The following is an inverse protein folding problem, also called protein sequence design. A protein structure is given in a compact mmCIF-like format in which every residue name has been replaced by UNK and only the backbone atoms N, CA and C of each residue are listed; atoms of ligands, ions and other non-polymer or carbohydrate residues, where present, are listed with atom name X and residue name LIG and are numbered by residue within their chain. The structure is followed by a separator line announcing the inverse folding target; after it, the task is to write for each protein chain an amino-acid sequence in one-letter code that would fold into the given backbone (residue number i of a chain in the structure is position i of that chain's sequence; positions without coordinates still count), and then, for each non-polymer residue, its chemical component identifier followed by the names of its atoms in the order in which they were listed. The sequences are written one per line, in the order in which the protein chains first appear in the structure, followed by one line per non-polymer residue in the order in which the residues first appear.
data_IF_750368476837
#
_entry.id   IF_750368476837
#
_cell.length_a   1.000
_cell.length_b   1.000
_cell.length_c   1.000
_cell.angle_alpha   90.00
_cell.angle_beta   90.00
_cell.angle_gamma   90.00
#
_symmetry.space_group_name_H-M   'P 1'
#
loop_
_entity.id
_entity.type
_entity.pdbx_description
1 polymer ?
#
# COMPACT_ATOMS: atom_id res chain seq x y z
N UNK A 1 -5.78 -18.48 26.21
CA UNK A 1 -6.95 -18.34 24.82
C UNK A 1 -8.23 -17.59 25.62
N UNK A 2 -8.97 -17.27 24.75
CA UNK A 2 -10.10 -16.33 25.22
C UNK A 2 -11.22 -17.67 25.91
N UNK A 3 -11.16 -19.17 25.31
CA UNK A 3 -12.12 -20.00 25.11
C UNK A 3 -11.42 -21.19 25.76
N UNK A 4 -11.84 -22.47 26.16
CA UNK A 4 -11.59 -23.62 26.26
C UNK A 4 -11.47 -24.87 24.76
N UNK A 5 -12.42 -24.27 24.43
CA UNK A 5 -12.30 -25.13 23.26
C UNK A 5 -11.38 -24.10 22.14
N UNK A 6 -11.35 -23.06 21.94
CA UNK A 6 -10.09 -22.64 21.37
C UNK A 6 -8.46 -23.03 21.48
N UNK A 7 -8.40 -23.24 23.27
CA UNK A 7 -6.82 -23.97 23.85
C UNK A 7 -7.06 -25.15 23.68
N UNK A 8 -8.50 -26.22 23.16
CA UNK A 8 -7.92 -27.77 22.96
C UNK A 8 -7.71 -27.61 21.41
N UNK A 9 -8.50 -26.47 20.76
CA UNK A 9 -8.07 -26.50 19.23
C UNK A 9 -6.48 -26.54 18.71
N UNK A 10 -6.20 -25.28 19.49
CA UNK A 10 -4.54 -25.21 19.29
C UNK A 10 -3.41 -26.26 20.10
N UNK A 11 -3.71 -27.12 20.65
CA UNK A 11 -3.42 -28.58 21.67
C UNK A 11 -3.42 -29.51 20.02
N UNK A 12 -4.71 -29.42 19.57
CA UNK A 12 -4.66 -30.59 18.51
C UNK A 12 -3.97 -29.93 17.43
N UNK A 13 -4.26 -28.77 16.78
CA UNK A 13 -3.17 -28.38 16.05
C UNK A 13 -1.46 -28.83 15.83
N UNK A 14 -1.20 -27.95 17.30
CA UNK A 14 0.19 -28.00 17.43
C UNK A 14 0.48 -28.71 18.56
N UNK A 15 0.07 -30.19 18.60
CA UNK A 15 0.77 -31.35 19.52
C UNK A 15 1.93 -31.93 20.14
N UNK A 16 2.56 -31.23 19.12
CA UNK A 16 4.63 -31.75 19.07
C UNK A 16 5.37 -30.61 20.14
N UNK A 17 4.47 -29.60 19.90
CA UNK A 17 4.79 -28.65 20.42
C UNK A 17 4.41 -28.22 22.14
N UNK A 18 3.55 -29.44 22.61
CA UNK A 18 2.77 -29.25 23.95
C UNK A 18 3.95 -29.68 25.29
N UNK A 19 4.00 -28.29 26.18
CA UNK A 19 4.81 -28.47 26.98
C UNK A 19 4.17 -30.31 28.07
N UNK A 20 4.92 -31.63 27.92
CA UNK A 20 4.02 -32.50 28.81
C UNK A 20 4.18 -32.35 30.44
N UNK A 21 4.84 -31.26 31.26
CA UNK A 21 4.49 -31.36 32.50
C UNK A 21 3.72 -30.28 32.69
N UNK A 22 3.46 -29.27 32.12
CA UNK A 22 2.80 -27.54 32.30
C UNK A 22 1.77 -27.77 31.67
N UNK A 23 1.21 -28.14 30.71
CA UNK A 23 -0.02 -28.24 29.39
C UNK A 23 -1.23 -29.17 30.26
N UNK A 24 -1.85 -28.32 30.86
CA UNK A 24 -3.30 -28.75 31.51
C UNK A 24 -4.18 -28.76 30.15
N UNK A 25 -4.85 -29.82 29.63
CA UNK A 25 -6.50 -30.05 29.20
C UNK A 25 -7.17 -28.77 29.63
N UNK A 26 -7.49 -29.23 31.05
CA UNK A 26 -8.73 -28.60 31.57
C UNK A 26 -8.44 -27.13 31.68
N UNK A 27 -7.59 -26.16 31.44
CA UNK A 27 -7.20 -24.67 31.38
C UNK A 27 -7.38 -24.47 30.21
N UNK A 28 -7.57 -23.11 30.24
CA UNK A 28 -7.74 -22.22 28.96
C UNK A 28 -6.46 -21.51 28.42
N UNK A 29 -5.05 -22.08 28.80
CA UNK A 29 -3.78 -21.56 28.60
C UNK A 29 -3.12 -23.07 28.35
N UNK A 30 -2.34 -22.75 26.78
CA UNK A 30 -1.73 -23.45 26.42
C UNK A 30 0.09 -23.30 26.70
N UNK A 31 0.26 -24.31 27.40
CA UNK A 31 1.82 -24.27 27.42
C UNK A 31 2.92 -24.90 26.65
N UNK A 32 3.94 -24.96 25.97
CA UNK A 32 4.66 -24.86 24.80
C UNK A 32 5.70 -25.24 25.71
N UNK A 33 6.73 -26.19 24.92
CA UNK A 33 8.23 -26.99 25.45
C UNK A 33 8.89 -25.24 24.77
N UNK A 34 9.81 -25.34 25.67
CA UNK A 34 10.98 -23.91 25.52
C UNK A 34 11.48 -23.90 23.78
N UNK A 35 11.74 -24.98 23.12
CA UNK A 35 12.08 -25.00 21.76
C UNK A 35 11.02 -24.90 20.73
N UNK A 36 9.94 -24.20 21.01
CA UNK A 36 9.13 -24.41 20.09
C UNK A 36 9.40 -23.17 18.81
N UNK A 37 8.84 -23.49 17.96
CA UNK A 37 9.43 -22.51 16.48
C UNK A 37 8.68 -21.80 16.66
N UNK A 38 9.27 -19.91 16.59
CA UNK A 38 8.54 -18.41 16.60
C UNK A 38 6.99 -18.69 15.91
N UNK A 39 7.07 -18.91 14.96
CA UNK A 39 5.96 -19.12 14.04
C UNK A 39 4.59 -19.80 14.53
N UNK A 40 5.25 -20.77 15.24
CA UNK A 40 3.75 -21.70 16.38
C UNK A 40 3.46 -20.70 17.32
N UNK A 41 4.37 -19.28 18.35
CA UNK A 41 4.28 -18.63 18.95
C UNK A 41 3.58 -17.74 18.79
N UNK A 42 3.68 -17.16 17.17
CA UNK A 42 2.80 -16.44 16.55
C UNK A 42 2.06 -16.68 16.67
N UNK A 43 1.37 -17.42 15.64
CA UNK A 43 0.13 -17.98 15.57
C UNK A 43 -0.55 -18.12 16.79
N UNK A 44 -0.31 -18.71 17.78
CA UNK A 44 -0.84 -19.29 19.20
C UNK A 44 -1.46 -17.63 19.67
N UNK A 45 -0.81 -16.78 19.69
CA UNK A 45 -0.20 -15.27 19.91
C UNK A 45 -2.10 -14.66 19.24
N UNK A 46 -1.62 -15.00 17.65
CA UNK A 46 -2.68 -14.78 17.05
C UNK A 46 -4.12 -14.63 17.66
N UNK A 47 -4.41 -16.40 17.49
CA UNK A 47 -5.68 -16.53 17.89
C UNK A 47 -6.13 -16.20 19.33
N UNK A 48 -5.29 -16.00 20.32
CA UNK A 48 -5.43 -15.72 21.86
C UNK A 48 -5.97 -14.28 21.71
N UNK A 49 -5.36 -13.48 20.49
CA UNK A 49 -5.88 -11.80 20.08
C UNK A 49 -7.22 -12.10 19.82
N UNK A 50 -7.37 -12.82 18.56
CA UNK A 50 -8.56 -12.87 18.05
C UNK A 50 -9.81 -13.28 18.94
N UNK A 51 -10.18 -14.27 19.93
CA UNK A 51 -11.08 -14.82 20.72
C UNK A 51 -11.21 -13.43 22.09
N UNK A 52 -9.76 -12.60 22.40
CA UNK A 52 -10.07 -11.43 23.20
C UNK A 52 -10.98 -9.99 22.64
N UNK A 53 -10.67 -10.15 21.43
CA UNK A 53 -11.23 -8.84 20.41
C UNK A 53 -12.61 -9.36 20.22
N UNK A 54 -13.52 -11.00 19.83
CA UNK A 54 -14.66 -11.05 19.93
C UNK A 54 -15.50 -11.27 21.44
N UNK A 55 -14.56 -10.89 22.34
CA UNK A 55 -15.64 -10.96 23.78
C UNK A 55 -15.67 -9.37 23.74
N UNK A 56 -15.04 -8.87 23.51
CA UNK A 56 -14.95 -6.98 23.66
C UNK A 56 -16.06 -6.51 22.67
N UNK A 57 -17.19 -5.22 23.64
CA UNK A 57 -18.17 -4.98 22.39
C UNK A 57 -17.48 -3.42 21.91
N UNK A 58 -17.12 -3.80 20.38
CA UNK A 58 -16.28 -2.53 19.91
C UNK A 58 -15.48 -2.97 19.31
N UNK A 59 -15.86 -2.59 17.63
CA UNK A 59 -14.49 -3.52 16.16
C UNK A 59 -14.41 -4.20 15.94
N UNK A 60 -15.48 -4.57 15.40
CA UNK A 60 -15.36 -6.04 14.68
C UNK A 60 -14.02 -5.84 13.25
N UNK A 61 -13.72 -6.95 12.90
CA UNK A 61 -12.16 -7.20 12.11
C UNK A 61 -12.61 -6.60 10.65
N UNK A 62 -12.10 -5.24 10.24
CA UNK A 62 -12.46 -4.64 9.09
C UNK A 62 -11.32 -4.88 8.09
N UNK A 63 -11.53 -5.56 6.36
CA UNK A 63 -10.69 -5.29 5.26
C UNK A 63 -9.86 -4.36 5.45
N UNK A 64 -8.77 -4.51 4.96
CA UNK A 64 -7.86 -3.86 4.68
C UNK A 64 -7.85 -3.61 3.09
N UNK A 65 -8.01 -2.57 2.38
CA UNK A 65 -7.67 -2.58 0.99
C UNK A 65 -6.35 -3.24 0.54
N UNK A 66 -5.50 -2.61 -0.73
CA UNK A 66 -4.56 -3.07 -0.92
C UNK A 66 -3.19 -1.78 -0.85
N UNK A 67 -3.65 -0.70 -0.71
CA UNK A 67 -3.24 0.87 -0.64
C UNK A 67 -3.31 1.11 1.05
N UNK A 68 -3.83 0.08 2.24
CA UNK A 68 -4.04 0.45 3.27
C UNK A 68 -2.76 -0.99 4.07
N UNK A 69 -2.51 -1.78 2.90
CA UNK A 69 -1.68 -2.74 3.45
C UNK A 69 -0.34 -2.01 3.17
N UNK A 70 -0.21 -1.49 1.86
CA UNK A 70 0.80 -1.25 1.63
C UNK A 70 1.48 -0.08 2.72
N UNK A 71 0.36 0.74 2.83
CA UNK A 71 0.89 1.94 4.32
C UNK A 71 1.09 1.36 5.33
N UNK A 72 0.11 0.12 5.95
CA UNK A 72 0.09 0.20 6.86
C UNK A 72 1.44 -1.45 7.64
N UNK A 73 1.97 -1.77 6.48
CA UNK A 73 3.15 -2.89 6.53
C UNK A 73 4.34 -2.17 6.67
N UNK A 74 5.50 -2.93 6.87
CA UNK A 74 5.82 -4.21 6.12
C UNK A 74 5.06 -5.54 7.36
N UNK A 75 4.02 -6.35 7.24
CA UNK A 75 3.60 -7.30 7.95
C UNK A 75 4.58 -8.33 8.33
N UNK A 76 5.18 -7.76 9.82
CA UNK A 76 6.47 -8.93 10.08
C UNK A 76 6.54 -8.48 11.23
N UNK A 77 6.79 -10.00 12.54
CA UNK A 77 6.53 -10.35 13.79
C UNK A 77 5.19 -9.55 14.25
N UNK A 78 5.59 -8.22 15.52
CA UNK A 78 4.30 -8.07 16.33
C UNK A 78 3.18 -6.86 15.04
N UNK A 79 3.60 -6.84 13.90
CA UNK A 79 2.85 -6.34 13.20
C UNK A 79 2.24 -7.22 11.94
N UNK A 80 1.01 -7.96 11.89
CA UNK A 80 0.19 -8.49 11.38
C UNK A 80 -0.88 -8.03 10.25
N UNK A 81 -1.28 -8.50 9.08
CA UNK A 81 -2.49 -7.96 8.64
C UNK A 81 -3.53 -8.06 9.27
N UNK A 82 -4.12 -9.24 10.36
CA UNK A 82 -5.19 -9.24 11.44
C UNK A 82 -5.15 -8.51 12.17
N UNK A 83 -3.78 -7.83 12.78
CA UNK A 83 -3.95 -6.82 14.12
C UNK A 83 -4.24 -5.90 13.06
N UNK A 84 -4.07 -5.30 11.76
CA UNK A 84 -3.96 -4.20 11.18
C UNK A 84 -5.94 -3.94 10.84
N UNK A 85 -6.50 -4.81 10.71
CA UNK A 85 -7.48 -5.23 10.40
C UNK A 85 -8.66 -4.87 11.86
N UNK A 86 -8.28 -5.62 12.78
CA UNK A 86 -8.45 -5.47 14.29
C UNK A 86 -8.64 -3.79 14.25
N UNK A 87 -7.53 -3.21 14.57
CA UNK A 87 -6.95 -1.51 14.72
C UNK A 87 -7.69 -0.77 14.03
N UNK A 88 -8.18 -1.12 12.41
CA UNK A 88 -8.92 0.04 11.63
C UNK A 88 -10.29 -0.42 12.25
N UNK A 89 -11.28 -1.52 12.79
CA UNK A 89 -12.41 -1.54 13.30
C UNK A 89 -12.46 -0.75 14.51
N UNK A 90 -11.61 -0.66 15.65
CA UNK A 90 -11.58 -0.12 16.73
C UNK A 90 -11.42 1.78 16.14
N UNK A 91 -10.31 2.46 15.20
CA UNK A 91 -10.46 3.63 14.75
C UNK A 91 -11.65 3.91 13.84
N UNK A 92 -12.17 2.92 13.72
CA UNK A 92 -13.43 3.66 12.78
C UNK A 92 -14.67 3.66 13.67
N UNK A 93 -14.71 2.50 14.55
CA UNK A 93 -15.51 2.52 15.96
C UNK A 93 -15.48 3.66 16.39
N UNK A 94 -13.91 4.56 16.51
CA UNK A 94 -14.16 5.70 17.09
C UNK A 94 -14.36 7.12 16.77
N UNK A 95 -14.86 6.77 15.02
CA UNK A 95 -15.41 8.25 14.39
C UNK A 95 -14.01 8.40 13.53
N UNK A 96 -12.76 7.88 13.59
CA UNK A 96 -11.39 8.33 12.84
C UNK A 96 -11.68 7.57 11.82
N UNK A 97 -11.79 8.01 10.23
CA UNK A 97 -11.42 7.85 9.08
C UNK A 97 -9.79 7.92 8.62
N UNK A 98 -9.13 8.49 8.56
CA UNK A 98 -7.59 8.17 8.63
C UNK A 98 -6.92 7.90 9.69
N UNK A 99 -7.18 6.50 9.69
CA UNK A 99 -6.69 5.10 10.96
C UNK A 99 -5.07 5.31 10.65
N UNK A 100 -4.85 5.07 9.20
CA UNK A 100 -3.45 5.18 9.14
C UNK A 100 -2.43 5.63 9.52
N UNK A 101 -2.73 6.97 9.57
CA UNK A 101 -1.79 7.80 9.91
C UNK A 101 -1.12 8.15 11.61
N UNK A 102 -2.53 7.48 12.30
CA UNK A 102 -2.10 6.99 13.34
C UNK A 102 -2.20 5.64 13.90
N UNK A 103 -1.87 4.65 13.02
CA UNK A 103 -2.01 3.24 13.48
C UNK A 103 -0.21 3.28 13.99
N UNK A 104 0.19 2.40 14.71
CA UNK A 104 1.43 1.94 15.23
C UNK A 104 1.81 0.63 15.28
N UNK A 105 2.04 0.30 14.55
CA UNK A 105 2.91 -1.38 14.11
C UNK A 105 3.46 -2.02 15.58
N UNK A 106 3.80 -1.32 16.55
CA UNK A 106 4.43 -1.54 18.12
C UNK A 106 2.89 -2.17 18.56
N UNK A 107 2.19 -1.29 18.55
CA UNK A 107 1.03 -1.34 19.86
C UNK A 107 0.23 -2.75 19.42
N UNK A 108 -0.55 -2.80 20.40
CA UNK A 108 -1.82 -3.99 20.31
C UNK A 108 -3.51 -3.23 20.03
N UNK A 109 -3.63 -4.25 19.32
CA UNK A 109 -5.40 -3.74 19.26
C UNK A 109 -5.96 -2.95 20.33
N UNK A 110 -5.70 -3.67 21.49
CA UNK A 110 -6.21 -2.62 22.84
C UNK A 110 -5.44 -1.47 23.09
N UNK A 111 -4.63 -0.93 22.90
CA UNK A 111 -3.51 0.12 23.10
C UNK A 111 -3.90 1.16 21.96
N UNK A 112 -4.49 0.40 20.51
CA UNK A 112 -4.99 1.31 19.55
C UNK A 112 -6.19 1.78 20.55
N UNK A 113 -7.37 1.72 20.89
CA UNK A 113 -8.29 2.01 21.60
C UNK A 113 -8.03 3.36 22.23
N UNK A 114 -6.80 3.53 23.30
CA UNK A 114 -6.78 4.94 23.71
C UNK A 114 -5.76 5.37 22.11
N UNK A 115 -5.42 5.35 21.32
CA UNK A 115 -4.97 6.30 20.64
C UNK A 115 -6.19 6.75 19.36
N UNK A 116 -6.74 5.45 19.10
CA UNK A 116 -8.36 5.93 18.56
C UNK A 116 -9.36 7.51 19.04
N UNK A 117 -9.35 7.07 20.68
CA UNK A 117 -9.65 7.96 21.55
C UNK A 117 -9.40 9.27 21.35
N UNK A 118 -7.94 9.15 21.34
CA UNK A 118 -7.45 10.95 20.76
C UNK A 118 -7.59 11.19 19.88
N UNK A 119 -7.45 10.35 18.88
CA UNK A 119 -7.40 10.72 17.19
C UNK A 119 -8.52 11.00 16.77
N UNK A 120 -10.29 10.62 17.51
CA UNK A 120 -11.10 11.72 17.33
C UNK A 120 -11.32 12.85 18.01
N UNK A 121 -10.16 13.17 18.68
CA UNK A 121 -10.54 14.56 19.74
C UNK A 121 -9.63 15.25 18.92
N UNK A 122 -9.26 14.70 18.47
CA UNK A 122 -7.46 15.87 17.78
C UNK A 122 -8.00 16.06 15.98
N UNK A 123 -9.27 15.23 15.41
CA UNK A 123 -10.08 14.81 13.93
C UNK A 123 -11.08 15.05 14.20
N UNK A 124 -11.68 15.42 15.07
CA UNK A 124 -13.36 15.58 15.54
C UNK A 124 -13.82 16.91 15.81
N UNK A 125 -13.65 17.75 14.97
CA UNK A 125 -14.54 19.23 14.86
C UNK A 125 -15.85 18.75 14.08
N UNK A 126 -16.13 17.36 14.19
CA UNK A 126 -17.68 17.23 13.99
C UNK A 126 -18.19 16.19 14.54
N UNK A 127 -18.53 17.07 15.74
CA UNK A 127 -19.64 15.96 16.64
C UNK A 127 -20.44 15.10 15.34
N UNK A 128 -20.37 13.91 15.51
CA UNK A 128 -21.77 12.82 15.03
C UNK A 128 -22.33 12.38 15.79
N UNK A 129 -23.48 12.33 15.45
CA UNK A 129 -24.84 11.77 16.81
C UNK A 129 -24.37 10.35 17.19
N UNK A 130 -24.70 10.18 18.00
CA UNK A 130 -24.46 9.01 18.92
C UNK A 130 -25.36 7.36 18.67
N UNK A 131 -25.45 7.87 16.81
CA UNK A 131 -26.10 6.18 16.40
C UNK A 131 -25.85 5.99 15.03
N UNK A 132 -24.94 6.22 14.71
CA UNK A 132 -24.46 5.80 12.98
C UNK A 132 -23.68 4.45 13.79
N UNK A 133 -24.27 3.09 13.43
CA UNK A 133 -23.84 2.02 13.20
C UNK A 133 -22.50 1.74 12.78
N UNK A 134 -21.76 0.58 13.33
CA UNK A 134 -20.08 0.62 12.56
C UNK A 134 -19.95 0.34 11.01
N UNK A 135 -21.61 -0.58 10.81
CA UNK A 135 -21.63 -1.38 9.40
C UNK A 135 -21.71 0.28 8.10
N UNK A 136 -22.53 1.21 8.91
CA UNK A 136 -23.56 2.12 7.97
C UNK A 136 -21.88 3.54 8.03
N UNK A 137 -20.75 3.80 8.75
CA UNK A 137 -19.52 3.98 9.06
C UNK A 137 -18.56 2.99 7.96
N UNK A 138 -18.85 1.73 8.33
CA UNK A 138 -18.01 0.90 7.17
C UNK A 138 -18.38 1.14 5.45
N UNK A 139 -19.51 1.15 5.40
CA UNK A 139 -20.24 1.50 4.36
C UNK A 139 -19.75 2.92 3.57
N UNK A 140 -19.95 3.97 4.76
CA UNK A 140 -19.60 5.49 3.67
C UNK A 140 -18.16 5.54 3.63
N UNK A 141 -17.00 4.91 4.44
CA UNK A 141 -15.71 4.60 3.95
C UNK A 141 -15.62 3.53 2.81
N UNK A 142 -16.38 2.47 2.71
CA UNK A 142 -16.05 2.01 1.21
C UNK A 142 -16.68 2.90 -0.01
N UNK A 143 -17.74 3.84 0.38
CA UNK A 143 -18.15 4.73 -1.07
C UNK A 143 -17.42 5.77 -0.67
N UNK A 144 -16.72 6.12 -0.04
CA UNK A 144 -15.63 7.72 0.16
C UNK A 144 -14.32 6.50 -0.87
N UNK A 145 -14.05 5.43 -0.84
CA UNK A 145 -12.93 4.94 -1.46
C UNK A 145 -13.27 4.41 -3.04
N UNK A 146 -14.12 3.65 -3.39
CA UNK A 146 -14.98 3.76 -4.50
C UNK A 146 -15.35 4.37 -5.44
N UNK A 147 -15.92 5.64 -4.30
CA UNK A 147 -15.85 7.05 -5.01
C UNK A 147 -14.80 7.61 -5.83
N UNK A 148 -13.53 7.32 -5.23
CA UNK A 148 -11.92 7.44 -5.56
C UNK A 148 -11.88 7.05 -6.85
N UNK A 149 -12.13 5.51 -6.75
CA UNK A 149 -11.42 4.80 -8.04
C UNK A 149 -12.62 5.04 -9.07
N UNK A 150 -13.72 5.41 -9.40
CA UNK A 150 -14.29 5.47 -9.96
C UNK A 150 -14.05 7.20 -10.56
N UNK A 151 -14.07 8.14 -10.10
CA UNK A 151 -13.18 9.85 -10.02
C UNK A 151 -12.18 9.37 -11.19
N UNK A 152 -10.92 8.65 -10.79
CA UNK A 152 -9.85 8.40 -11.28
C UNK A 152 -9.92 7.59 -12.94
N UNK A 153 -10.88 6.56 -12.60
CA UNK A 153 -11.28 5.89 -13.88
C UNK A 153 -11.84 7.23 -14.90
N UNK A 154 -12.91 7.88 -14.12
CA UNK A 154 -13.34 8.64 -15.30
C UNK A 154 -12.36 9.69 -15.90
N UNK A 155 -11.13 10.08 -15.38
CA UNK A 155 -9.93 10.93 -16.08
C UNK A 155 -9.46 10.10 -16.67
N UNK A 156 -8.92 8.75 -16.60
CA UNK A 156 -8.32 8.07 -17.45
C UNK A 156 -9.80 7.71 -19.20
N UNK A 157 -10.58 7.83 -19.24
CA UNK A 157 -11.29 7.39 -20.07
C UNK A 157 -12.08 8.70 -20.55
N UNK A 158 -11.33 9.81 -19.82
CA UNK A 158 -11.48 11.30 -20.64
C UNK A 158 -10.37 11.56 -21.48
N UNK A 159 -9.28 10.76 -21.47
CA UNK A 159 -8.20 10.84 -21.92
C UNK A 159 -7.77 9.63 -23.46
N UNK A 160 -8.82 8.34 -22.94
CA UNK A 160 -9.33 7.45 -23.94
C UNK A 160 -8.92 6.40 -23.55
N UNK A 161 -8.25 5.94 -22.47
CA UNK A 161 -8.14 4.96 -22.10
C UNK A 161 -9.62 3.93 -21.97
N UNK A 162 -9.46 2.46 -23.02
CA UNK A 162 -10.62 2.05 -23.09
C UNK A 162 -10.69 0.59 -21.73
N UNK A 163 -9.58 0.67 -21.21
CA UNK A 163 -9.63 -0.09 -20.00
C UNK A 163 -10.31 0.67 -18.92
N UNK A 164 -9.96 1.94 -18.73
CA UNK A 164 -10.71 2.81 -18.01
C UNK A 164 -12.49 2.65 -17.94
N UNK A 165 -12.87 3.33 -19.11
CA UNK A 165 -13.71 3.01 -19.92
C UNK A 165 -14.83 1.98 -19.39
N UNK A 166 -13.84 0.79 -19.88
CA UNK A 166 -14.97 -0.47 -19.21
C UNK A 166 -15.02 -0.47 -17.88
N UNK A 167 -14.13 -0.10 -17.42
CA UNK A 167 -14.54 0.22 -15.64
C UNK A 167 -15.64 0.85 -14.84
N UNK A 168 -15.65 1.94 -15.95
CA UNK A 168 -16.79 2.91 -15.74
C UNK A 168 -18.26 2.38 -15.61
N UNK A 169 -18.03 1.30 -16.78
CA UNK A 169 -19.77 0.77 -17.18
C UNK A 169 -19.94 -0.39 -16.02
N UNK A 170 -18.78 -1.32 -15.86
CA UNK A 170 -19.30 -2.39 -15.37
C UNK A 170 -18.85 -2.44 -13.95
N UNK A 171 -18.51 -1.36 -12.98
CA UNK A 171 -18.06 -1.19 -11.52
C UNK A 171 -18.61 -0.23 -11.07
N UNK A 172 -18.59 0.92 -12.09
CA UNK A 172 -19.01 2.57 -11.56
C UNK A 172 -20.73 2.65 -11.97
N UNK A 173 -21.01 1.96 -12.69
CA UNK A 173 -22.03 1.46 -13.32
C UNK A 173 -23.05 2.63 -14.07
N UNK A 174 -21.92 3.66 -15.02
CA UNK A 174 -21.76 4.54 -16.05
C UNK A 174 -22.71 3.99 -16.97
N UNK A 175 -23.68 5.01 -17.55
CA UNK A 175 -24.38 3.92 -19.00
C UNK A 175 -22.98 4.50 -20.27
N UNK A 176 -23.57 3.73 -21.46
CA UNK A 176 -22.41 4.02 -22.26
C UNK A 176 -22.98 4.99 -23.53
N UNK A 177 -24.14 6.05 -22.90
CA UNK A 177 -24.38 7.18 -23.88
C UNK A 177 -23.20 8.18 -22.68
N UNK A 178 -22.94 8.28 -21.51
CA UNK A 178 -22.69 8.93 -20.49
C UNK A 178 -20.80 8.93 -21.13
N UNK A 179 -20.18 7.72 -21.11
CA UNK A 179 -18.98 7.01 -21.07
C UNK A 179 -18.75 7.97 -22.68
N UNK A 180 -19.47 7.71 -23.99
CA UNK A 180 -19.37 8.10 -24.67
C UNK A 180 -19.35 9.76 -25.00
N UNK A 181 -20.13 10.19 -24.10
CA UNK A 181 -20.13 11.97 -23.84
C UNK A 181 -18.77 12.60 -23.21
N UNK A 182 -17.88 11.58 -22.32
CA UNK A 182 -16.94 12.04 -21.44
C UNK A 182 -15.49 11.91 -23.05
N UNK A 183 -15.77 10.99 -23.60
CA UNK A 183 -14.92 10.95 -25.08
C UNK A 183 -15.17 11.84 -26.16
N UNK A 184 -16.32 12.58 -26.10
CA UNK A 184 -16.73 13.75 -26.68
C UNK A 184 -16.49 15.12 -26.37
N UNK A 185 -16.45 15.36 -25.13
CA UNK A 185 -16.31 16.73 -24.72
C UNK A 185 -14.70 17.01 -24.65
N UNK A 186 -14.01 16.10 -24.99
CA UNK A 186 -12.67 16.63 -25.27
C UNK A 186 -12.38 16.96 -26.78
N UNK A 187 -13.10 16.46 -27.90
CA UNK A 187 -13.48 16.76 -29.11
C UNK A 187 -13.00 18.27 -29.50
N UNK A 188 -13.80 19.05 -28.64
CA UNK A 188 -13.98 20.37 -28.66
C UNK A 188 -12.84 21.25 -28.97
N UNK A 189 -11.63 20.95 -29.30
CA UNK A 189 -10.34 21.50 -29.97
C UNK A 189 -10.91 21.83 -31.25
N UNK A 190 -11.53 23.05 -31.51
CA UNK A 190 -12.31 23.53 -33.07
C UNK A 190 -10.78 23.17 -33.86
N UNK A 191 -10.67 22.68 -34.68
CA UNK A 191 -10.26 22.29 -36.19
C UNK A 191 -11.27 21.20 -37.39
N UNK A 192 -12.35 21.19 -37.35
CA UNK A 192 -13.41 20.23 -38.15
C UNK A 192 -12.97 20.78 -39.13
N UNK A 193 -12.87 22.02 -39.63
CA UNK A 193 -12.76 22.34 -41.17
C UNK A 193 -11.75 22.07 -41.63
N UNK A 194 -10.50 21.61 -41.54
CA UNK A 194 -9.48 21.22 -42.56
C UNK A 194 -9.83 19.36 -42.19
N UNK A 195 -10.29 18.69 -41.84
CA UNK A 195 -10.45 17.15 -41.65
C UNK A 195 -11.03 16.43 -42.73
N UNK A 196 -11.88 17.51 -43.45
CA UNK A 196 -12.77 16.62 -44.72
C UNK A 196 -11.58 16.62 -45.93
N UNK A 197 -10.74 16.39 -45.81
CA UNK A 197 -9.76 15.83 -46.68
C UNK A 197 -8.82 14.79 -46.99
N UNK A 198 -8.43 14.15 -45.35
CA UNK A 198 -7.68 12.85 -45.41
C UNK A 198 -8.56 11.69 -45.33
N UNK A 199 -7.90 10.51 -46.34
CA UNK A 199 -8.39 9.29 -46.31
C UNK A 199 -8.63 8.51 -44.93
N UNK A 200 -9.94 7.84 -45.27
CA UNK A 200 -10.26 7.05 -43.83
C UNK A 200 -8.85 6.21 -43.27
N UNK A 201 -8.21 5.92 -44.11
CA UNK A 201 -7.27 5.35 -43.28
C UNK A 201 -5.62 6.52 -42.61
N UNK A 202 -5.87 7.24 -42.91
CA UNK A 202 -5.27 8.71 -42.61
C UNK A 202 -5.93 8.83 -41.32
N UNK A 203 -7.09 9.25 -41.18
CA UNK A 203 -8.28 9.74 -39.79
C UNK A 203 -7.69 7.94 -38.91
N UNK A 204 -7.91 7.50 -39.17
CA UNK A 204 -7.15 5.74 -38.80
C UNK A 204 -6.17 6.24 -37.74
N UNK A 205 -5.27 6.34 -38.61
CA UNK A 205 -3.70 6.68 -37.80
C UNK A 205 -3.83 7.97 -37.16
N UNK A 206 -4.77 8.89 -37.19
CA UNK A 206 -4.24 10.08 -36.44
C UNK A 206 -4.97 9.57 -34.97
N UNK A 207 -6.31 9.08 -35.17
CA UNK A 207 -6.71 8.92 -34.38
C UNK A 207 -5.84 7.77 -33.28
N UNK A 208 -5.52 7.00 -33.47
CA UNK A 208 -4.67 6.45 -32.72
C UNK A 208 -3.21 6.81 -32.20
N UNK A 209 -2.41 7.92 -33.03
CA UNK A 209 -0.98 8.64 -32.14
C UNK A 209 -2.05 9.95 -31.18
N UNK A 210 -3.19 10.03 -31.48
CA UNK A 210 -3.91 11.08 -30.99
C UNK A 210 -4.31 10.58 -29.20
N UNK A 211 -4.73 9.54 -29.31
CA UNK A 211 -5.52 8.82 -27.95
C UNK A 211 -3.75 8.08 -27.63
N UNK A 212 -2.85 7.87 -28.24
CA UNK A 212 -1.31 7.39 -27.53
C UNK A 212 -0.60 8.54 -27.13
N UNK A 213 -0.50 9.62 -27.50
CA UNK A 213 -0.55 11.12 -26.92
C UNK A 213 -0.60 11.33 -25.79
N UNK A 214 -2.13 11.18 -25.88
CA UNK A 214 -3.57 11.74 -24.31
C UNK A 214 -2.70 10.47 -23.63
N UNK A 215 -2.94 9.32 -23.62
CA UNK A 215 -2.36 8.04 -22.62
C UNK A 215 -0.41 8.44 -22.06
N UNK A 216 -0.05 8.88 -22.88
CA UNK A 216 1.30 9.09 -22.14
C UNK A 216 1.25 10.28 -21.39
N UNK A 217 0.85 11.84 -21.59
CA UNK A 217 0.16 12.62 -21.14
C UNK A 217 -0.19 12.48 -19.33
N UNK A 218 -1.38 11.37 -19.62
CA UNK A 218 -2.02 11.08 -18.23
C UNK A 218 -0.84 10.32 -17.63
N UNK A 219 0.06 9.20 -17.99
CA UNK A 219 0.87 8.88 -17.44
C UNK A 219 1.69 9.86 -17.19
N UNK A 220 2.08 10.87 -17.49
CA UNK A 220 2.97 11.71 -16.61
C UNK A 220 2.54 12.64 -15.96
N UNK A 221 1.42 12.63 -15.37
CA UNK A 221 0.38 13.56 -14.72
C UNK A 221 0.40 12.93 -13.62
N UNK A 222 0.33 11.14 -13.38
CA UNK A 222 0.08 10.11 -12.56
C UNK A 222 1.92 10.11 -11.72
N UNK A 223 2.93 10.41 -12.77
CA UNK A 223 3.95 10.30 -12.41
C UNK A 223 4.58 11.72 -11.22
N UNK A 224 4.28 12.41 -11.97
CA UNK A 224 4.21 13.91 -11.07
C UNK A 224 3.68 13.97 -9.74
N UNK A 225 2.65 13.77 -10.11
CA UNK A 225 1.85 13.09 -8.48
C UNK A 225 2.55 12.76 -7.51
N UNK A 226 2.85 11.37 -7.51
CA UNK A 226 3.45 10.49 -7.05
C UNK A 226 5.03 11.05 -6.61
N UNK A 227 5.57 11.60 -8.08
CA UNK A 227 6.63 11.65 -7.40
C UNK A 227 6.83 13.05 -6.08
N UNK A 228 5.82 14.02 -6.37
CA UNK A 228 5.07 15.63 -5.60
C UNK A 228 5.34 14.70 -3.73
N UNK A 229 4.34 13.37 -3.92
CA UNK A 229 4.09 12.78 -2.78
C UNK A 229 5.21 11.93 -1.88
N UNK A 230 6.00 11.17 -2.93
CA UNK A 230 7.19 10.28 -2.68
C UNK A 230 8.67 11.82 -1.45
N UNK A 231 8.16 13.28 -2.44
CA UNK A 231 8.89 14.10 -2.07
C UNK A 231 8.49 14.35 -0.55
N UNK A 232 6.98 14.65 -0.53
CA UNK A 232 6.64 15.00 0.72
C UNK A 232 6.93 14.37 2.02
N UNK A 233 6.71 12.78 1.42
CA UNK A 233 7.45 11.63 2.68
C UNK A 233 8.56 11.96 2.98
N UNK A 234 9.65 11.65 1.59
CA UNK A 234 10.97 11.91 2.24
C UNK A 234 11.18 12.93 3.15
N UNK A 235 10.95 13.80 2.90
CA UNK A 235 11.01 15.66 3.74
C UNK A 235 10.78 15.17 4.97
N UNK A 236 9.65 14.78 5.41
CA UNK A 236 8.58 14.26 6.87
C UNK A 236 9.83 13.83 7.48
N UNK A 237 9.96 12.18 6.73
CA UNK A 237 10.81 11.26 7.28
C UNK A 237 12.68 11.85 7.82
N UNK A 238 12.81 12.51 7.07
CA UNK A 238 14.24 13.03 7.35
C UNK A 238 14.58 13.88 8.17
N UNK A 239 12.86 14.73 8.63
CA UNK A 239 12.68 15.82 9.61
C UNK A 239 12.89 15.39 10.69
N UNK A 240 11.87 13.91 10.86
CA UNK A 240 12.02 12.94 12.23
C UNK A 240 13.33 12.26 12.50
N UNK A 241 14.11 11.64 12.03
CA UNK A 241 15.45 11.21 11.64
C UNK A 241 16.54 12.47 12.46
N UNK A 242 16.17 13.57 11.88
CA UNK A 242 16.80 14.77 12.33
C UNK A 242 16.85 15.17 14.57
N UNK A 243 15.07 15.16 14.60
CA UNK A 243 14.79 15.68 15.40
C UNK A 243 14.90 14.90 16.51
N UNK A 244 15.30 13.21 16.07
CA UNK A 244 15.87 12.04 16.59
C UNK A 244 17.20 12.41 17.27
N UNK A 245 17.92 12.82 16.34
CA UNK A 245 19.57 12.81 16.48
C UNK A 245 19.99 14.13 17.14
N UNK A 246 19.14 14.97 17.02
CA UNK A 246 19.33 16.35 18.28
C UNK A 246 18.72 16.07 19.32
N UNK A 247 17.99 15.51 19.77
CA UNK A 247 17.38 14.58 20.97
C UNK A 247 18.58 14.19 22.09
N UNK A 248 19.45 13.40 20.91
CA UNK A 248 20.62 12.32 21.57
C UNK A 248 21.91 13.35 21.15
N UNK A 249 22.10 14.58 21.04
CA UNK A 249 23.51 14.96 20.76
C UNK A 249 23.80 14.93 19.80
N UNK A 250 23.42 13.82 18.81
CA UNK A 250 24.20 13.90 17.42
C UNK A 250 24.20 14.69 16.49
N UNK A 251 24.81 15.11 15.12
CA UNK A 251 25.06 16.43 14.39
C UNK A 251 24.16 15.61 13.23
N UNK A 252 22.77 16.68 12.87
CA UNK A 252 21.74 16.49 12.10
C UNK A 252 22.60 15.86 10.94
N UNK A 253 21.79 15.58 10.00
CA UNK A 253 22.17 15.01 8.57
C UNK A 253 21.04 15.73 7.53
N UNK A 254 21.90 16.27 6.65
CA UNK A 254 21.61 16.71 5.75
C UNK A 254 21.13 15.95 4.25
N UNK A 255 20.28 16.05 3.57
CA UNK A 255 19.60 15.50 2.33
C UNK A 255 20.11 15.69 1.14
N UNK A 256 21.46 15.58 0.95
CA UNK A 256 21.93 15.70 -0.37
C UNK A 256 21.56 14.77 -1.37
N UNK A 257 21.00 13.87 -1.68
CA UNK A 257 20.34 12.95 -2.14
C UNK A 257 18.95 13.01 -3.17
N UNK A 258 18.33 13.73 -1.93
CA UNK A 258 16.92 14.72 -1.84
C UNK A 258 17.16 15.83 -2.80
N UNK A 259 17.82 16.55 -2.69
CA UNK A 259 17.91 17.78 -3.22
C UNK A 259 18.98 17.26 -4.90
N UNK A 260 19.89 16.70 -5.08
CA UNK A 260 20.65 16.14 -6.30
C UNK A 260 18.88 15.64 -7.47
N UNK A 261 18.25 14.57 -6.63
CA UNK A 261 16.87 14.11 -7.21
C UNK A 261 16.22 15.32 -7.89
N UNK A 262 15.75 16.19 -6.78
CA UNK A 262 14.54 17.38 -7.11
C UNK A 262 15.75 17.97 -8.36
N UNK A 263 16.99 18.41 -7.99
CA UNK A 263 17.44 19.58 -9.10
C UNK A 263 17.33 18.66 -10.41
N UNK A 264 17.62 17.80 -10.30
CA UNK A 264 17.75 16.67 -11.72
C UNK A 264 16.34 17.03 -12.44
N UNK A 265 15.20 16.46 -11.80
CA UNK A 265 13.81 16.67 -12.21
C UNK A 265 13.60 18.08 -12.28
N UNK A 266 14.37 19.41 -11.78
CA UNK A 266 14.06 20.87 -12.24
C UNK A 266 15.01 20.91 -13.50
N UNK A 267 15.55 20.19 -13.78
CA UNK A 267 16.66 20.28 -15.59
C UNK A 267 16.12 19.41 -16.45
N UNK A 268 15.27 18.60 -15.93
CA UNK A 268 14.60 18.01 -17.63
C UNK A 268 14.50 18.93 -18.25
N UNK A 269 14.93 18.56 -19.53
CA UNK A 269 15.51 19.08 -20.52
C UNK A 269 13.60 19.62 -20.77
N UNK A 270 13.67 21.19 -21.17
CA UNK A 270 12.34 21.86 -21.62
C UNK A 270 12.47 21.03 -23.03
N UNK A 271 11.11 21.08 -23.62
CA UNK A 271 10.83 20.70 -24.74
C UNK A 271 10.97 21.60 -25.47
N UNK A 272 11.87 22.46 -26.19
CA UNK A 272 11.96 23.27 -26.56
C UNK A 272 10.99 23.36 -27.88
N UNK A 273 9.72 23.82 -27.76
CA UNK A 273 8.87 24.27 -28.78
C UNK A 273 8.80 23.79 -29.81
N UNK A 274 7.84 22.23 -29.30
CA UNK A 274 7.21 21.98 -30.59
C UNK A 274 6.08 22.85 -31.78
N UNK A 275 6.50 24.13 -31.24
CA UNK A 275 5.92 25.55 -32.43
C UNK A 275 7.10 26.29 -32.52
N UNK A 276 8.14 25.97 -33.76
CA UNK A 276 8.08 27.09 -34.81
C UNK A 276 7.93 26.05 -36.37
N UNK A 277 6.67 25.59 -36.23
CA UNK A 277 6.34 25.67 -37.57
C UNK A 277 5.56 27.53 -37.77
N UNK A 278 6.73 27.89 -38.28
CA UNK A 278 5.74 29.80 -38.35
C UNK A 278 5.25 29.87 -39.53
N UNK A 279 3.83 30.10 -39.99
CA UNK A 279 3.20 30.02 -41.11
C UNK A 279 3.75 30.78 -42.31
N UNK A 280 4.68 30.72 -42.47
CA UNK A 280 5.51 31.29 -43.65
C UNK A 280 6.46 30.68 -44.54
N UNK A 281 5.12 29.85 -45.37
CA UNK A 281 5.32 30.23 -46.90
C UNK A 281 4.01 29.66 -47.64
N UNK A 282 2.98 30.38 -47.85
CA UNK A 282 2.04 30.08 -48.87
C UNK A 282 2.91 30.22 -50.10
N UNK A 283 3.98 29.77 -50.31
CA UNK A 283 3.92 29.91 -51.68
C UNK A 283 3.00 29.32 -52.90
N UNK A 284 2.87 30.41 -53.48
CA UNK A 284 1.40 30.06 -54.83
C UNK A 284 2.02 28.57 -55.71
N UNK A 285 1.36 27.27 -55.10
CA UNK A 285 1.47 25.93 -55.84
C UNK A 285 1.19 26.08 -56.87
N UNK A 286 2.21 26.16 -58.13
CA UNK A 286 1.99 26.09 -59.66
C UNK A 286 1.41 24.45 -59.65
N UNK A 287 0.18 24.19 -60.00
CA UNK A 287 0.12 22.35 -60.44
C UNK A 287 0.78 22.18 -61.97
N UNK A 288 1.88 21.49 -61.43
CA UNK A 288 2.60 20.04 -62.65
C UNK A 288 3.08 18.89 -61.69
N UNK A 289 2.09 18.35 -62.02
CA UNK A 289 1.69 16.48 -61.98
C UNK A 289 3.42 16.12 -62.64
N UNK A 290 3.74 15.50 -61.83
CA UNK A 290 4.85 14.67 -62.78
C UNK A 290 4.76 12.73 -61.20
N UNK A 291 4.97 11.95 -61.75
CA UNK A 291 4.74 10.88 -61.13
C UNK A 291 5.79 10.26 -60.73
N UNK A 292 6.11 9.81 -59.20
CA UNK A 292 7.12 9.65 -59.01
C UNK A 292 6.85 8.92 -57.30
N UNK A 293 6.14 7.67 -57.68
CA UNK A 293 6.13 6.76 -56.11
C UNK A 293 7.58 6.73 -55.13
N UNK A 294 7.31 7.41 -54.08
CA UNK A 294 8.02 7.03 -52.92
C UNK A 294 7.66 6.32 -51.93
N UNK A 295 8.19 4.69 -51.69
CA UNK A 295 7.57 4.10 -50.98
C UNK A 295 8.34 4.75 -49.68
N UNK A 296 7.38 4.55 -48.73
CA UNK A 296 7.73 5.45 -47.42
C UNK A 296 7.52 3.74 -46.21
N UNK A 297 8.83 3.04 -46.09
CA UNK A 297 8.82 2.01 -45.39
C UNK A 297 9.11 2.50 -44.01
N UNK A 298 7.65 2.73 -43.56
CA UNK A 298 7.43 2.35 -42.08
C UNK A 298 7.48 0.77 -41.31
N UNK A 299 9.12 0.84 -40.71
CA UNK A 299 9.68 -0.50 -40.48
C UNK A 299 9.21 0.10 -38.91
N UNK A 300 8.16 -0.20 -38.66
CA UNK A 300 7.27 -0.52 -37.45
C UNK A 300 8.40 -1.48 -36.52
N UNK A 301 9.32 -0.98 -35.53
CA UNK A 301 9.57 -1.55 -34.49
C UNK A 301 8.81 -2.05 -33.58
N UNK A 302 7.67 -2.96 -33.21
CA UNK A 302 7.05 -3.09 -32.59
C UNK A 302 7.52 -4.39 -31.99
N UNK A 303 8.65 -4.57 -31.36
CA UNK A 303 8.94 -5.21 -30.03
C UNK A 303 9.71 -5.23 -28.68
N UNK A 304 8.91 -4.34 -27.86
CA UNK A 304 8.86 -4.68 -26.89
C UNK A 304 7.53 -4.51 -25.63
N UNK A 305 7.23 -5.39 -25.62
CA UNK A 305 6.40 -6.13 -24.34
C UNK A 305 5.45 -7.26 -24.95
N UNK A 306 5.92 -8.21 -24.66
CA UNK A 306 5.93 -9.80 -24.37
C UNK A 306 6.75 -10.26 -23.84
N UNK A 307 6.71 -10.82 -21.80
CA UNK A 307 7.20 -11.45 -21.40
C UNK A 307 7.99 -12.38 -21.70
N UNK A 308 9.11 -12.51 -20.36
CA UNK A 308 10.14 -13.03 -20.12
C UNK A 308 10.06 -13.21 -18.72
N UNK A 309 9.29 -14.31 -18.53
CA UNK A 309 9.23 -15.29 -17.32
C UNK A 309 10.39 -15.64 -17.16
N UNK A 310 11.53 -15.31 -16.58
CA UNK A 310 12.54 -15.72 -15.59
C UNK A 310 12.46 -17.38 -14.88
N UNK A 311 12.71 -18.46 -15.65
CA UNK A 311 13.05 -19.33 -15.32
C UNK A 311 14.67 -19.67 -14.57
N UNK A 312 14.82 -19.70 -13.62
CA UNK A 312 16.23 -20.01 -13.04
C UNK A 312 16.52 -21.31 -13.17
N UNK A 313 17.63 -21.56 -14.62
CA UNK A 313 18.17 -22.74 -14.29
C UNK A 313 19.46 -22.67 -13.21
N UNK A 314 19.35 -23.44 -12.44
CA UNK A 314 19.97 -23.86 -11.38
C UNK A 314 21.18 -24.82 -11.96
N UNK A 315 21.90 -24.46 -12.58
CA UNK A 315 22.94 -25.46 -13.27
C UNK A 315 24.34 -25.25 -11.87
N UNK A 316 24.28 -26.25 -11.33
CA UNK A 316 25.65 -26.82 -10.73
C UNK A 316 27.11 -26.02 -10.52
N UNK A 317 27.63 -25.45 -9.52
CA UNK A 317 29.74 -25.67 -9.22
C UNK A 317 29.37 -25.94 -8.10
N UNK A 318 29.69 -27.38 -7.95
CA UNK A 318 29.80 -28.27 -6.86
C UNK A 318 31.44 -28.45 -7.04
N UNK A 319 32.60 -27.57 -6.17
CA UNK A 319 33.54 -28.50 -5.81
C UNK A 319 34.21 -27.62 -4.65
N UNK A 320 34.15 -28.59 -3.41
CA UNK A 320 35.38 -29.22 -2.70
C UNK A 320 36.35 -28.21 -2.09
N UNK A 321 35.92 -27.79 -0.74
CA UNK A 321 37.00 -27.09 0.12
C UNK A 321 36.71 -27.68 1.36
N UNK A 322 37.32 -28.67 1.64
CA UNK A 322 37.47 -28.98 3.47
C UNK A 322 38.00 -28.35 3.51
N UNK A 323 38.13 -27.76 4.93
CA UNK A 323 39.06 -27.11 6.26
C UNK A 323 38.60 -27.37 7.16
N UNK A 324 39.11 -28.29 7.96
CA UNK A 324 39.10 -28.32 9.68
C UNK A 324 39.88 -27.54 10.11
N UNK A 325 39.35 -26.90 11.52
CA UNK A 325 39.97 -26.37 12.44
C UNK A 325 39.11 -26.42 14.00
N UNK A 326 39.07 -27.07 14.39
CA UNK A 326 39.45 -27.43 15.69
C UNK A 326 38.98 -26.25 16.18
N UNK A 327 38.40 -25.80 17.87
CA UNK A 327 38.64 -25.64 18.93
C UNK A 327 38.97 -24.87 19.44
N UNK A 328 38.15 -23.65 20.08
CA UNK A 328 38.64 -23.17 21.39
C UNK A 328 37.24 -22.52 22.06
N UNK A 329 37.17 -23.28 22.95
CA UNK A 329 36.89 -23.62 24.22
C UNK A 329 36.37 -21.70 25.00
N UNK A 330 35.37 -21.27 24.97
CA UNK A 330 35.19 -20.34 26.37
C UNK A 330 34.40 -20.76 27.63
N UNK A 331 35.12 -21.27 28.12
CA UNK A 331 34.50 -21.19 29.53
C UNK A 331 34.11 -19.60 30.10
N UNK A 332 32.85 -19.47 30.63
CA UNK A 332 32.22 -18.36 31.84
C UNK A 332 31.40 -19.15 33.14
N UNK A 333 32.27 -19.08 33.36
CA UNK A 333 31.91 -19.47 35.13
C UNK A 333 30.69 -17.86 35.58
N UNK A 334 30.20 -18.03 36.42
CA UNK A 334 28.96 -17.37 37.39
C UNK A 334 27.72 -17.79 37.46
N UNK A 335 27.08 -17.25 38.54
CA UNK A 335 26.91 -17.34 39.31
C UNK A 335 26.03 -18.02 40.32
N UNK A 336 26.36 -18.59 41.47
CA UNK A 336 25.73 -19.20 42.49
C UNK A 336 25.14 -17.39 43.35
N UNK A 337 23.67 -17.90 43.08
CA UNK A 337 23.05 -16.62 44.21
C UNK A 337 21.65 -17.04 44.44
N UNK A 338 20.85 -17.30 45.79
CA UNK A 338 19.74 -16.75 46.06
C UNK A 338 18.28 -17.21 45.88
N UNK A 339 18.50 -18.51 46.54
CA UNK A 339 17.17 -18.99 47.73
C UNK A 339 16.95 -17.67 48.44
N UNK A 340 15.50 -16.71 47.40
CA UNK A 340 14.77 -15.95 49.28
C UNK A 340 13.32 -16.22 48.51
N UNK A 341 12.44 -17.26 49.43
CA UNK A 341 10.99 -17.32 48.92
C UNK A 341 10.73 -16.49 50.19
N UNK A 342 9.92 -14.99 49.55
CA UNK A 342 9.35 -14.35 50.51
C UNK A 342 7.35 -14.52 50.27
N UNK A 343 6.78 -15.59 50.80
CA UNK A 343 5.59 -16.24 51.21
C UNK A 343 4.63 -14.26 51.95
N UNK A 344 4.17 -13.96 51.21
CA UNK A 344 3.12 -12.92 52.03
C UNK A 344 2.24 -13.75 52.51
N UNK A 345 1.78 -13.99 53.96
CA UNK A 345 0.69 -14.15 54.32
C UNK A 345 -0.36 -12.95 54.29
N UNK A 346 -1.55 -12.54 54.43
CA UNK A 346 -2.42 -11.83 54.20
C UNK A 346 -3.19 -12.40 55.34
N UNK A 347 -3.03 -11.76 56.35
CA UNK A 347 -4.22 -12.40 57.52
C UNK A 347 -5.09 -11.11 58.37
N UNK A 348 -6.11 -11.28 58.38
CA UNK A 348 -7.05 -9.94 59.36
C UNK A 348 -7.43 -8.86 58.62
N UNK A 349 -8.67 -8.59 58.22
CA UNK A 349 -9.49 -7.58 58.64
C UNK A 349 -11.01 -8.03 58.03
N UNK A 350 -12.44 -8.18 58.93
CA UNK A 350 -12.43 -7.95 60.11
C UNK A 350 -13.35 -6.78 59.51
N UNK A 351 -14.95 -7.86 59.71
CA UNK A 351 -16.48 -7.80 59.58
C UNK A 351 -16.78 -6.39 60.29
N UNK A 352 -17.61 -5.66 59.89
CA UNK A 352 -18.83 -5.11 60.74
C UNK A 352 -19.65 -4.32 59.62
#
# INVERSE_FOLDING_TARGET
MGSKDAADRLRDEHSDWLCPIDDDRRTKTVAFVSDVPDDVLDDAVGHAAEERSERSEGGGQVPLSDSEKQRVGPFTGSNNVMKARAAKGVFLDAGVDDWTSWYDPELSVDEHREVAERAAREDGGRRLDAGDDVDDQLARAQKAADAGECDHARDHCEHGDPDACEFLKDSCGYADDEVASLLEDDRDVDDASEQDTLTGQEQGALSRAWSGYKSAISDLDDAVDTVREQRANAERAFSAINAIRRRHGQEPLHPERLHELVDDLAHLPELTTLDEFDDHDAGEFVDDRDDGQTDLDVETDVRHAQGQEARADVEAATEFGVDDRSDASRGVENDEEATEQRQFRDAAQGTL
#
